data_IF_282631583376
#
_entry.id   IF_282631583376
#
_cell.length_a   1.000
_cell.length_b   1.000
_cell.length_c   1.000
_cell.angle_alpha   90.00
_cell.angle_beta   90.00
_cell.angle_gamma   90.00
#
_symmetry.space_group_name_H-M   'P 1'
#
loop_
_entity.id
_entity.type
_entity.pdbx_description
1 polymer ?
#
# COMPACT_ATOMS: atom_id res chain seq x y z
N UNK A 1 -50.10 -13.15 -43.96
CA UNK A 1 -49.04 -13.44 -44.49
C UNK A 1 -47.96 -12.64 -43.45
N UNK A 2 -47.61 -12.84 -42.19
CA UNK A 2 -46.17 -13.77 -42.12
C UNK A 2 -45.23 -12.94 -42.10
N UNK A 3 -44.10 -12.02 -41.17
CA UNK A 3 -44.01 -12.41 -39.91
C UNK A 3 -43.30 -11.13 -38.40
N UNK A 4 -43.67 -11.94 -37.04
CA UNK A 4 -43.44 -11.02 -36.49
C UNK A 4 -41.44 -11.34 -36.02
N UNK A 5 -40.68 -10.75 -35.72
CA UNK A 5 -39.69 -11.11 -35.49
C UNK A 5 -38.93 -11.32 -33.67
N UNK A 6 -39.10 -12.57 -33.98
CA UNK A 6 -38.25 -13.72 -32.91
C UNK A 6 -37.79 -13.20 -32.43
N UNK A 7 -38.06 -13.06 -31.43
CA UNK A 7 -37.25 -12.90 -29.82
C UNK A 7 -36.63 -14.27 -29.52
N UNK A 8 -35.13 -14.07 -29.71
CA UNK A 8 -34.25 -15.40 -29.61
C UNK A 8 -34.55 -15.54 -27.98
N UNK A 9 -34.23 -16.90 -26.92
CA UNK A 9 -34.46 -17.21 -26.12
C UNK A 9 -32.92 -16.86 -25.18
N UNK A 10 -33.25 -15.72 -24.48
CA UNK A 10 -32.21 -14.98 -23.55
C UNK A 10 -31.68 -16.67 -22.58
N UNK A 11 -31.13 -17.15 -23.04
CA UNK A 11 -30.70 -18.38 -22.34
C UNK A 11 -29.78 -17.47 -21.64
N UNK A 12 -30.22 -17.65 -19.82
CA UNK A 12 -30.17 -17.47 -18.95
C UNK A 12 -29.06 -18.36 -18.28
N UNK A 13 -27.74 -18.86 -18.85
CA UNK A 13 -26.88 -20.16 -18.22
C UNK A 13 -27.18 -20.31 -16.87
N UNK A 14 -27.32 -21.70 -16.25
CA UNK A 14 -27.34 -21.72 -14.64
C UNK A 14 -26.02 -22.05 -14.08
N UNK A 15 -25.07 -22.16 -15.17
CA UNK A 15 -23.52 -22.47 -14.43
C UNK A 15 -22.81 -21.35 -14.45
N UNK A 16 -23.54 -20.23 -14.87
CA UNK A 16 -22.67 -18.97 -15.23
C UNK A 16 -22.67 -18.04 -13.35
N UNK A 17 -23.36 -18.44 -12.78
CA UNK A 17 -23.37 -17.46 -11.29
C UNK A 17 -22.57 -18.17 -10.18
N UNK A 18 -22.58 -19.53 -10.22
CA UNK A 18 -21.43 -20.10 -9.60
C UNK A 18 -19.93 -20.28 -9.93
N UNK A 19 -19.95 -19.82 -11.05
CA UNK A 19 -18.34 -19.09 -11.98
C UNK A 19 -17.89 -18.04 -11.75
N UNK A 20 -18.61 -17.03 -11.38
CA UNK A 20 -18.45 -15.78 -11.58
C UNK A 20 -18.07 -15.36 -9.80
N UNK A 21 -19.24 -16.40 -9.37
CA UNK A 21 -19.35 -15.93 -7.58
C UNK A 21 -17.73 -16.10 -7.13
N UNK A 22 -16.96 -17.46 -7.56
CA UNK A 22 -15.79 -17.98 -7.30
C UNK A 22 -14.83 -17.26 -7.41
N UNK A 23 -14.79 -17.07 -8.82
CA UNK A 23 -13.92 -15.57 -9.16
C UNK A 23 -13.94 -14.38 -8.73
N UNK A 24 -14.59 -13.94 -8.27
CA UNK A 24 -15.03 -12.75 -7.70
C UNK A 24 -14.65 -13.63 -6.01
N UNK A 25 -14.57 -14.03 -5.60
CA UNK A 25 -13.64 -14.67 -4.20
C UNK A 25 -12.38 -14.99 -4.04
N UNK A 26 -11.79 -15.48 -5.60
CA UNK A 26 -10.46 -15.60 -6.00
C UNK A 26 -9.93 -13.72 -6.15
N UNK A 27 -10.75 -13.06 -6.87
CA UNK A 27 -10.00 -11.94 -7.24
C UNK A 27 -9.88 -11.06 -5.78
N UNK A 28 -11.12 -11.24 -4.79
CA UNK A 28 -11.19 -10.79 -3.30
C UNK A 28 -9.78 -11.06 -2.59
N UNK A 29 -9.23 -12.56 -2.64
CA UNK A 29 -8.64 -13.11 -1.36
C UNK A 29 -6.85 -12.53 -2.17
N UNK A 30 -6.63 -12.48 -3.37
CA UNK A 30 -5.45 -11.95 -4.31
C UNK A 30 -5.63 -10.64 -3.84
N UNK A 31 -6.34 -10.03 -4.01
CA UNK A 31 -6.06 -8.13 -3.49
C UNK A 31 -6.09 -8.11 -1.81
N UNK A 32 -6.59 -8.55 -1.16
CA UNK A 32 -6.39 -9.25 -0.19
C UNK A 32 -4.86 -9.61 0.60
N UNK A 33 -4.57 -10.35 -0.02
CA UNK A 33 -2.86 -10.50 -0.14
C UNK A 33 -2.07 -9.88 -0.56
N UNK A 34 -2.09 -9.13 -1.28
CA UNK A 34 -1.59 -8.25 -1.82
C UNK A 34 -1.46 -7.11 -1.14
N UNK A 35 -2.69 -6.46 -0.81
CA UNK A 35 -3.16 -5.33 0.95
C UNK A 35 -1.59 -5.79 1.99
N UNK A 36 -2.05 -6.78 2.82
CA UNK A 36 -1.17 -7.45 3.19
C UNK A 36 0.35 -7.66 3.16
N UNK A 37 0.67 -7.86 2.14
CA UNK A 37 2.31 -8.14 1.63
C UNK A 37 2.94 -6.62 1.09
N UNK A 38 2.21 -5.40 1.16
CA UNK A 38 2.34 -4.50 1.50
C UNK A 38 2.60 -3.78 2.60
N UNK A 39 2.62 -4.55 3.52
CA UNK A 39 2.87 -4.54 5.02
C UNK A 39 4.01 -5.21 5.29
N UNK A 40 4.67 -5.76 4.54
CA UNK A 40 6.17 -6.27 4.73
C UNK A 40 7.30 -5.87 4.11
N UNK A 41 6.56 -4.55 2.50
CA UNK A 41 7.68 -3.44 1.84
C UNK A 41 7.84 -3.04 2.66
N UNK A 42 9.25 -2.72 1.84
CA UNK A 42 9.93 -1.44 2.61
C UNK A 42 9.76 -0.33 1.99
N UNK A 43 9.49 0.81 2.75
CA UNK A 43 9.49 2.07 2.55
C UNK A 43 10.86 2.63 1.43
N UNK A 44 11.66 2.34 1.91
CA UNK A 44 12.61 3.25 1.14
C UNK A 44 13.84 1.98 1.65
N UNK A 45 14.74 1.87 0.65
CA UNK A 45 16.29 1.13 0.29
C UNK A 45 17.01 2.60 0.05
N UNK A 46 18.26 1.94 0.97
CA UNK A 46 19.37 2.50 0.36
C UNK A 46 20.79 1.91 0.36
N UNK A 47 20.95 1.94 -0.65
CA UNK A 47 22.06 1.29 -1.15
C UNK A 47 23.42 1.72 -0.89
N UNK A 48 24.05 0.79 -0.38
CA UNK A 48 25.55 1.48 -0.30
C UNK A 48 26.53 0.30 0.60
N UNK A 49 27.88 0.51 1.12
CA UNK A 49 28.61 -0.33 1.81
C UNK A 49 28.11 -1.26 2.82
N UNK A 50 26.84 -0.28 3.32
CA UNK A 50 25.73 -1.44 4.08
C UNK A 50 24.34 -0.87 3.58
N UNK A 51 24.11 -2.04 3.20
CA UNK A 51 22.01 -1.74 2.93
C UNK A 51 21.48 -1.14 4.36
N UNK A 52 20.95 -0.44 3.98
CA UNK A 52 19.55 0.47 5.13
C UNK A 52 18.42 0.48 4.21
N UNK A 53 17.22 -0.25 5.03
CA UNK A 53 15.81 -0.65 4.87
C UNK A 53 15.15 -0.23 5.49
N UNK A 54 14.42 0.83 5.34
CA UNK A 54 13.49 1.80 6.11
C UNK A 54 12.29 1.17 5.81
N UNK A 55 11.54 0.53 6.96
CA UNK A 55 10.52 0.06 6.68
C UNK A 55 9.06 0.87 7.41
N UNK A 56 8.11 0.23 6.95
CA UNK A 56 6.69 0.59 7.88
C UNK A 56 6.94 0.60 9.59
N UNK A 57 7.82 -0.34 10.09
CA UNK A 57 7.52 -1.09 11.61
C UNK A 57 9.34 -0.45 11.87
N UNK A 58 10.50 -0.07 11.83
CA UNK A 58 11.27 0.63 11.95
C UNK A 58 12.19 0.65 11.20
N UNK A 59 13.72 0.87 11.29
CA UNK A 59 14.69 1.11 10.55
C UNK A 59 15.55 -0.61 10.62
N UNK A 60 15.66 -1.21 9.79
CA UNK A 60 16.69 -2.14 9.65
C UNK A 60 18.09 -1.46 8.80
N UNK A 61 19.67 -1.48 9.62
CA UNK A 61 20.50 -1.82 9.17
C UNK A 61 21.84 -3.02 9.01
N UNK A 62 22.13 -3.30 8.32
CA UNK A 62 23.34 -4.59 8.48
C UNK A 62 24.27 -4.15 8.70
N UNK A 63 24.96 -3.15 9.32
CA UNK A 63 26.19 -2.20 9.72
C UNK A 63 26.17 -2.56 11.23
N UNK A 64 25.03 -3.14 12.07
CA UNK A 64 25.12 -3.29 13.45
C UNK A 64 25.55 -4.92 14.16
N UNK A 65 26.36 -4.82 15.41
CA UNK A 65 27.14 -6.22 16.01
C UNK A 65 25.68 -6.78 16.57
N UNK A 66 25.68 -8.03 15.40
CA UNK A 66 25.17 -8.86 16.16
C UNK A 66 23.35 -9.46 15.37
N UNK A 67 22.61 -10.77 15.07
CA UNK A 67 22.47 -11.56 14.48
C UNK A 67 20.57 -10.71 14.74
N UNK A 68 20.78 -9.90 15.49
CA UNK A 68 19.81 -8.51 15.96
C UNK A 68 19.97 -7.40 15.23
N UNK A 69 19.16 -7.46 14.01
CA UNK A 69 19.17 -6.04 13.10
C UNK A 69 18.39 -5.03 14.39
N UNK A 70 19.45 -4.23 14.91
CA UNK A 70 19.16 -2.85 15.39
C UNK A 70 17.77 -2.21 14.95
N UNK A 71 16.68 -2.42 15.09
CA UNK A 71 15.66 -2.22 14.91
C UNK A 71 15.32 -1.13 16.12
N UNK A 72 14.75 0.02 15.74
CA UNK A 72 14.53 1.31 17.00
C UNK A 72 12.75 1.26 16.04
N UNK A 73 12.19 0.63 16.44
CA UNK A 73 10.77 0.73 16.27
C UNK A 73 10.44 2.35 16.49
N UNK A 74 9.23 2.75 15.41
CA UNK A 74 8.89 3.79 15.22
C UNK A 74 8.15 4.28 16.45
N UNK A 75 7.65 3.44 17.39
CA UNK A 75 6.84 3.88 18.44
C UNK A 75 7.58 4.38 19.58
N UNK A 76 9.12 3.49 19.58
CA UNK A 76 9.60 4.06 20.76
C UNK A 76 10.24 5.71 20.44
N UNK A 77 10.48 5.70 19.15
CA UNK A 77 10.40 7.32 18.81
C UNK A 77 9.56 8.63 19.44
N UNK A 78 8.16 7.64 19.27
CA UNK A 78 6.84 8.51 20.19
C UNK A 78 6.41 8.50 21.47
N UNK A 79 7.05 7.08 22.10
CA UNK A 79 6.58 7.03 23.31
C UNK A 79 7.75 7.60 24.44
N UNK A 80 9.31 7.44 23.61
CA UNK A 80 10.31 7.59 24.33
C UNK A 80 10.65 8.91 24.39
N UNK A 81 10.44 9.65 23.69
CA UNK A 81 10.43 11.09 23.13
C UNK A 81 9.76 12.21 23.97
N UNK A 82 10.52 12.87 25.15
CA UNK A 82 9.85 14.48 25.77
C UNK A 82 9.79 15.36 24.68
N UNK A 83 9.64 15.42 23.58
CA UNK A 83 10.11 16.74 22.79
C UNK A 83 8.39 16.40 21.98
N UNK A 84 7.85 17.68 21.78
CA UNK A 84 6.14 18.01 20.97
C UNK A 84 6.32 17.27 19.83
N UNK A 85 5.55 16.16 19.22
CA UNK A 85 5.20 16.07 18.16
C UNK A 85 5.34 17.10 16.65
N UNK A 86 4.92 18.07 16.99
CA UNK A 86 5.40 19.69 16.27
C UNK A 86 6.47 19.53 15.92
N UNK A 87 7.81 19.26 16.66
CA UNK A 87 9.00 20.01 16.54
C UNK A 87 9.57 18.83 15.35
N UNK A 88 9.12 17.37 15.35
CA UNK A 88 10.27 16.57 14.12
C UNK A 88 9.47 16.41 12.75
N UNK A 89 10.98 16.66 12.19
CA UNK A 89 10.98 16.94 10.54
C UNK A 89 9.50 16.48 9.84
N UNK A 90 9.31 16.79 8.72
CA UNK A 90 7.77 16.71 8.22
C UNK A 90 7.57 15.45 7.63
N UNK A 91 9.01 14.50 7.37
CA UNK A 91 8.90 13.59 6.76
C UNK A 91 8.79 12.51 7.80
N UNK A 92 8.89 12.11 9.36
CA UNK A 92 8.97 11.32 10.57
C UNK A 92 7.71 11.47 11.13
N UNK A 93 7.08 12.89 10.59
CA UNK A 93 5.42 13.11 11.11
C UNK A 93 4.59 12.34 9.89
N UNK A 94 4.77 12.44 8.82
CA UNK A 94 4.31 11.10 7.81
C UNK A 94 4.61 9.84 8.18
N UNK A 95 5.39 9.21 8.82
CA UNK A 95 5.72 7.65 8.84
C UNK A 95 4.67 7.30 9.35
N UNK A 96 3.73 7.81 10.78
CA UNK A 96 2.39 7.06 11.64
C UNK A 96 1.09 7.24 10.76
N UNK A 97 0.94 8.38 9.58
CA UNK A 97 0.14 8.35 8.93
C UNK A 97 0.14 7.38 7.63
N UNK A 98 1.17 6.97 7.40
CA UNK A 98 1.85 5.60 6.22
C UNK A 98 0.98 4.51 6.96
N UNK A 99 1.68 4.31 8.28
CA UNK A 99 1.61 3.03 8.98
C UNK A 99 -0.53 2.95 9.24
N UNK A 100 -0.64 3.75 9.45
CA UNK A 100 -2.64 3.99 9.66
C UNK A 100 -2.96 3.80 8.50
N UNK A 101 -2.77 4.33 7.18
CA UNK A 101 -3.61 4.16 5.79
C UNK A 101 -3.10 2.64 5.43
N UNK A 102 -2.17 1.99 5.77
CA UNK A 102 -1.74 0.56 5.19
C UNK A 102 -2.55 -0.37 6.29
N UNK A 103 -2.97 -0.11 7.66
CA UNK A 103 -3.84 -0.50 8.18
C UNK A 103 -5.00 -0.87 8.18
N UNK A 104 -5.78 0.35 7.90
CA UNK A 104 -6.70 0.55 7.04
C UNK A 104 -7.07 0.60 5.95
N UNK A 105 -6.69 0.28 5.34
CA UNK A 105 -6.71 -0.37 3.97
C UNK A 105 -6.81 -1.83 3.98
N UNK A 106 -5.64 -2.33 5.00
CA UNK A 106 -5.77 -3.96 5.45
C UNK A 106 -6.74 -4.91 5.95
N UNK A 107 -7.34 -3.90 7.00
CA UNK A 107 -8.86 -3.63 7.95
C UNK A 107 -10.00 -3.84 6.34
N UNK A 108 -9.48 -2.70 5.82
CA UNK A 108 -10.92 -2.85 4.97
C UNK A 108 -10.68 -4.15 3.96
N UNK A 109 -9.71 -4.29 3.25
CA UNK A 109 -9.82 -5.64 2.64
C UNK A 109 -9.91 -6.91 3.77
N UNK A 110 -9.85 -6.73 4.64
CA UNK A 110 -9.97 -8.32 5.69
C UNK A 110 -12.03 -8.06 5.83
N UNK A 111 -12.32 -6.87 6.06
CA UNK A 111 -13.51 -7.23 5.84
C UNK A 111 -14.58 -7.45 4.66
N UNK A 112 -13.52 -7.53 3.70
CA UNK A 112 -14.08 -7.89 2.43
C UNK A 112 -14.27 -9.42 2.15
N UNK A 113 -13.09 -10.01 2.78
CA UNK A 113 -12.75 -11.36 2.88
C UNK A 113 -13.70 -12.23 4.05
N UNK A 114 -13.29 -11.43 5.26
CA UNK A 114 -14.44 -12.04 6.38
C UNK A 114 -15.81 -12.03 6.59
N UNK A 115 -16.43 -11.15 6.15
CA UNK A 115 -18.04 -10.20 6.26
C UNK A 115 -18.42 -10.18 4.47
N UNK A 116 -17.84 -9.96 3.60
CA UNK A 116 -18.26 -9.72 2.23
C UNK A 116 -18.00 -8.43 2.06
N UNK A 117 -17.96 -7.53 2.74
CA UNK A 117 -18.43 -5.89 2.63
C UNK A 117 -17.55 -4.99 2.84
N UNK A 118 -16.47 -5.57 1.34
CA UNK A 118 -15.40 -4.27 1.07
C UNK A 118 -15.93 -3.08 0.58
N UNK A 119 -15.61 -1.95 0.74
CA UNK A 119 -15.55 -0.72 -0.37
C UNK A 119 -14.13 -0.57 -1.08
N UNK A 120 -14.48 -0.96 -1.99
CA UNK A 120 -12.95 -1.56 -2.76
C UNK A 120 -12.51 0.36 -3.43
N UNK A 121 -13.17 0.99 -3.02
CA UNK A 121 -12.98 2.87 -3.20
C UNK A 121 -12.49 3.27 -2.40
N UNK A 122 -13.14 2.98 -0.79
CA UNK A 122 -12.08 3.54 0.18
C UNK A 122 -10.84 2.46 0.17
N UNK A 123 -10.98 1.33 0.11
CA UNK A 123 -9.08 0.35 0.08
C UNK A 123 -8.02 1.40 -0.68
N UNK A 124 -8.76 1.19 -2.04
CA UNK A 124 -8.07 2.20 -3.23
C UNK A 124 -7.28 3.26 -3.08
N UNK A 125 -8.53 4.12 -2.31
CA UNK A 125 -8.20 5.65 -1.40
C UNK A 125 -7.03 5.98 -0.64
N UNK A 126 -7.43 4.36 0.20
CA UNK A 126 -6.03 4.40 1.37
C UNK A 126 -5.16 4.08 0.28
N UNK A 127 -4.96 2.96 0.14
CA UNK A 127 -3.73 2.81 -0.85
C UNK A 127 -2.84 3.63 -1.39
N UNK A 128 -3.95 5.28 -1.96
CA UNK A 128 -3.30 5.79 -2.77
C UNK A 128 -2.73 7.02 -1.88
N UNK A 129 -3.08 7.09 -0.74
CA UNK A 129 -3.10 8.19 0.57
C UNK A 129 -1.85 7.32 1.56
N UNK A 130 -2.07 6.04 1.17
CA UNK A 130 -0.67 5.49 1.78
C UNK A 130 0.91 5.37 0.77
N UNK A 131 0.66 5.70 -0.40
CA UNK A 131 1.60 5.83 -1.25
C UNK A 131 2.25 7.01 -1.06
N UNK A 132 1.56 7.79 -1.32
CA UNK A 132 1.89 9.28 -1.29
C UNK A 132 2.50 9.65 0.36
N UNK A 133 1.94 9.04 1.68
CA UNK A 133 2.42 9.54 2.47
C UNK A 133 3.95 8.33 3.03
N UNK A 134 4.39 7.44 2.08
CA UNK A 134 5.74 6.71 1.88
C UNK A 134 6.65 7.08 1.17
N UNK A 135 5.89 7.82 0.07
CA UNK A 135 6.70 8.72 -0.96
C UNK A 135 7.69 10.11 0.24
N UNK A 136 6.52 10.90 0.67
CA UNK A 136 6.77 11.70 1.18
C UNK A 136 7.90 11.41 2.55
N UNK A 137 8.21 10.41 3.53
CA UNK A 137 8.76 9.79 4.04
C UNK A 137 10.33 9.51 3.27
N UNK A 138 10.09 8.60 1.94
CA UNK A 138 11.46 8.62 1.32
C UNK A 138 12.07 9.88 0.32
N UNK A 139 10.96 11.02 0.32
CA UNK A 139 11.92 11.88 -0.30
C UNK A 139 12.68 12.87 0.91
N UNK A 140 11.87 12.52 2.41
CA UNK A 140 12.27 13.10 3.43
C UNK A 140 13.54 12.20 3.99
N UNK A 141 13.80 11.30 3.26
CA UNK A 141 15.09 10.59 3.60
C UNK A 141 16.07 10.94 2.08
N UNK A 142 15.82 11.35 1.29
CA UNK A 142 16.55 11.40 0.08
C UNK A 142 16.99 12.79 0.43
N UNK A 143 16.44 13.79 0.51
CA UNK A 143 16.85 15.27 1.31
C UNK A 143 18.16 14.62 2.07
N UNK A 144 17.99 14.47 2.89
CA UNK A 144 18.75 14.08 4.39
C UNK A 144 19.99 13.47 3.70
N UNK A 145 19.94 12.57 2.90
CA UNK A 145 21.11 11.94 1.95
C UNK A 145 21.60 12.63 1.11
N UNK A 146 21.53 14.23 0.96
CA UNK A 146 21.58 14.79 -0.27
C UNK A 146 21.74 14.14 -1.71
N UNK A 147 20.62 13.58 -2.17
CA UNK A 147 20.18 12.87 -3.24
C UNK A 147 20.03 13.68 -4.15
N UNK A 148 21.04 14.22 -5.52
CA UNK A 148 20.58 15.00 -6.36
C UNK A 148 21.89 16.24 -5.98
N UNK A 149 22.80 16.48 -4.90
CA UNK A 149 23.15 16.95 -4.61
C UNK A 149 25.08 16.62 -4.14
N UNK A 150 24.53 15.25 -3.15
CA UNK A 150 25.81 14.92 -2.77
C UNK A 150 26.07 13.78 -3.00
N UNK A 151 24.72 13.01 -3.02
CA UNK A 151 24.66 11.54 -3.64
C UNK A 151 23.91 11.55 -4.94
N UNK A 152 24.28 10.28 -5.44
CA UNK A 152 23.36 9.69 -6.73
C UNK A 152 22.08 9.48 -6.78
N UNK A 153 21.68 9.84 -7.99
CA UNK A 153 19.78 10.37 -8.03
C UNK A 153 19.11 9.03 -7.41
N UNK A 154 20.00 7.54 -7.16
CA UNK A 154 19.58 6.41 -6.87
C UNK A 154 19.88 5.91 -5.54
N UNK A 155 20.61 7.10 -4.65
CA UNK A 155 20.86 6.45 -3.41
C UNK A 155 19.66 6.23 -2.43
N UNK A 156 18.39 6.74 -2.73
CA UNK A 156 17.52 6.27 -2.05
C UNK A 156 16.05 6.26 -3.43
N UNK A 157 15.24 4.60 -3.20
CA UNK A 157 15.27 4.06 -3.86
C UNK A 157 13.74 4.20 -2.66
N UNK A 158 12.15 4.54 -2.85
CA UNK A 158 10.97 4.74 -2.75
C UNK A 158 10.08 3.13 -2.99
N UNK A 159 10.63 2.18 -2.94
CA UNK A 159 10.12 1.02 -3.43
C UNK A 159 8.26 0.51 -2.55
N UNK A 160 8.40 1.14 -1.35
CA UNK A 160 7.03 0.89 -0.94
C UNK A 160 6.12 2.23 -1.48
N UNK A 161 6.35 2.75 -1.64
CA UNK A 161 5.78 3.92 -2.67
C UNK A 161 5.40 3.75 -3.64
N UNK A 162 6.54 2.79 -4.59
CA UNK A 162 5.98 2.67 -6.12
C UNK A 162 5.02 1.13 -6.39
N UNK A 163 5.11 0.13 -4.80
CA UNK A 163 4.60 -1.33 -4.71
C UNK A 163 3.00 -0.87 -4.24
N UNK A 164 2.89 0.23 -3.46
CA UNK A 164 1.71 0.14 -2.98
C UNK A 164 0.87 1.48 -3.99
N UNK A 165 1.83 2.04 -4.86
CA UNK A 165 0.53 2.79 -5.89
C UNK A 165 0.71 1.59 -7.31
N UNK A 166 1.45 0.25 -7.53
CA UNK A 166 0.84 -0.56 -8.37
C UNK A 166 0.06 -1.21 -8.02
N UNK A 167 0.08 -1.73 -6.81
CA UNK A 167 -1.35 -2.43 -6.12
C UNK A 167 -2.77 -1.75 -6.13
N UNK A 168 -2.74 -0.23 -5.88
CA UNK A 168 -3.59 0.94 -5.84
C UNK A 168 -4.16 0.86 -7.65
N UNK A 169 -3.47 1.25 -8.75
CA UNK A 169 -3.89 0.99 -9.83
C UNK A 169 -3.95 -0.16 -10.06
N UNK A 170 -3.23 -1.62 -10.22
CA UNK A 170 -3.47 -2.50 -10.55
C UNK A 170 -4.85 -3.34 -10.32
N UNK A 171 -4.94 -3.42 -8.73
CA UNK A 171 -6.26 -4.36 -8.45
C UNK A 171 -7.54 -3.38 -7.93
N UNK A 172 -7.25 -2.08 -7.79
CA UNK A 172 -8.34 -1.29 -7.39
C UNK A 172 -8.49 0.02 -8.43
N UNK A 173 -8.02 0.42 -9.42
CA UNK A 173 -7.66 1.45 -10.60
C UNK A 173 -8.91 1.28 -11.20
N UNK A 174 -9.64 0.88 -11.51
CA UNK A 174 -11.46 0.51 -11.57
C UNK A 174 -11.95 1.14 -10.59
N UNK A 175 -11.86 0.80 -9.60
CA UNK A 175 -12.90 1.38 -8.68
C UNK A 175 -12.48 2.68 -8.82
N UNK A 176 -11.49 3.06 -8.65
CA UNK A 176 -10.58 4.59 -8.12
C UNK A 176 -11.39 5.53 -9.38
N UNK A 177 -11.55 5.21 -10.71
CA UNK A 177 -11.58 5.81 -12.29
C UNK A 177 -13.42 5.97 -11.44
N UNK A 178 -13.81 5.08 -10.88
CA UNK A 178 -15.53 5.58 -10.99
C UNK A 178 -15.86 6.82 -10.08
N UNK A 179 -14.83 6.90 -9.59
CA UNK A 179 -15.14 8.12 -8.28
C UNK A 179 -15.03 9.42 -8.87
N UNK A 180 -13.77 9.58 -10.29
CA UNK A 180 -13.61 10.68 -10.86
C UNK A 180 -14.99 10.85 -11.27
N UNK A 181 -15.38 10.08 -12.27
CA UNK A 181 -16.23 9.90 -13.31
C UNK A 181 -17.73 9.95 -12.47
N UNK A 182 -18.24 10.30 -11.95
CA UNK A 182 -19.32 10.61 -10.89
C UNK A 182 -19.37 11.66 -10.27
#
# INVERSE_FOLDING_TARGET
MSEGPTSGPETTDPRRPKSDERAARVSRRFGWLLVFALLAVPMAVIPGDNLTVVSLWGFLNTSGPGVAAGGYPVWSYFLDQPRPFGTLPASIRAWPLAVGFHLLAAASATAGVAVGREDRRVTGGLLALAAAASLWVSVGVATRFGVGTTSGWFAVIPVGALATLAVAVGAYGRDLRGIVEA
#
